data_IF_330185304476
#
_entry.id   IF_330185304476
#
_cell.length_a   1.000
_cell.length_b   1.000
_cell.length_c   1.000
_cell.angle_alpha   90.00
_cell.angle_beta   90.00
_cell.angle_gamma   90.00
#
_symmetry.space_group_name_H-M   'P 1'
#
loop_
_entity.id
_entity.type
_entity.pdbx_description
1 polymer ?
#
# COMPACT_ATOMS: atom_id res chain seq x y z
N UNK A 1 11.51 -6.25 7.89
CA UNK A 1 11.64 -7.23 8.67
C UNK A 1 11.92 -8.57 8.25
N UNK A 2 12.07 -9.50 8.50
CA UNK A 2 13.35 -10.66 7.78
C UNK A 2 11.75 -11.62 7.90
N UNK A 3 10.46 -11.14 7.97
CA UNK A 3 9.28 -12.20 8.18
C UNK A 3 8.81 -12.36 6.34
N UNK A 4 9.41 -13.76 6.46
CA UNK A 4 8.33 -14.03 4.94
C UNK A 4 6.89 -14.22 5.52
N UNK A 5 5.72 -13.90 4.84
CA UNK A 5 4.17 -13.91 4.76
C UNK A 5 4.13 -14.85 3.58
N UNK A 6 3.27 -15.75 4.26
CA UNK A 6 2.85 -17.09 3.67
C UNK A 6 1.38 -17.62 3.64
N UNK A 7 0.65 -15.97 3.65
CA UNK A 7 -0.83 -16.24 3.66
C UNK A 7 -1.31 -15.95 1.96
N UNK A 8 -2.60 -15.28 1.63
CA UNK A 8 -2.93 -15.07 0.29
C UNK A 8 -2.40 -14.31 -0.46
N UNK A 9 -1.69 -14.44 -1.41
CA UNK A 9 -1.02 -13.40 -2.44
C UNK A 9 -2.36 -12.44 -2.28
N UNK A 10 -1.54 -10.74 -3.05
CA UNK A 10 -2.24 -9.37 -2.99
C UNK A 10 -3.27 -9.77 -3.94
N UNK A 11 -3.58 -10.27 -5.08
CA UNK A 11 -4.47 -10.77 -6.00
C UNK A 11 -5.40 -11.30 -4.84
N UNK A 12 -5.44 -12.64 -4.51
CA UNK A 12 -6.58 -13.01 -3.58
C UNK A 12 -6.97 -12.71 -2.47
N UNK A 13 -6.11 -12.24 -2.07
CA UNK A 13 -6.03 -10.99 -0.58
C UNK A 13 -7.41 -9.83 -0.83
N UNK A 14 -7.68 -9.44 -2.09
CA UNK A 14 -8.55 -8.44 -2.42
C UNK A 14 -9.53 -9.10 -3.23
N UNK A 15 -9.66 -9.92 -3.46
CA UNK A 15 -10.53 -10.57 -4.52
C UNK A 15 -12.01 -10.42 -4.23
N UNK A 16 -12.96 -9.44 -4.98
CA UNK A 16 -14.31 -9.03 -4.90
C UNK A 16 -14.56 -8.17 -4.00
N UNK A 17 -13.51 -6.76 -3.58
CA UNK A 17 -13.45 -5.33 -2.70
C UNK A 17 -13.69 -4.26 -3.59
N UNK A 18 -13.36 -4.63 -5.23
CA UNK A 18 -13.79 -3.81 -6.19
C UNK A 18 -12.94 -2.18 -6.31
N UNK A 19 -11.97 -2.34 -5.75
CA UNK A 19 -10.79 -1.72 -5.77
C UNK A 19 -10.31 -0.76 -6.33
N UNK A 20 -11.14 0.52 -6.30
CA UNK A 20 -10.73 1.40 -7.60
C UNK A 20 -9.24 2.22 -7.65
N UNK A 21 -8.81 3.03 -8.54
CA UNK A 21 -7.73 3.74 -8.37
C UNK A 21 -8.12 4.93 -7.53
N UNK A 22 -8.77 5.30 -7.10
CA UNK A 22 -8.95 6.56 -6.40
C UNK A 22 -8.90 5.98 -5.06
N UNK A 23 -9.58 4.67 -4.21
CA UNK A 23 -9.67 4.30 -2.95
C UNK A 23 -8.34 3.67 -2.93
N UNK A 24 -7.70 3.28 -3.96
CA UNK A 24 -5.99 2.98 -3.57
C UNK A 24 -4.87 4.57 -3.24
N UNK A 25 -4.97 5.62 -4.13
CA UNK A 25 -4.79 6.83 -4.32
C UNK A 25 -4.86 7.30 -2.78
N UNK A 26 -6.32 7.22 -2.44
CA UNK A 26 -6.88 7.44 -0.85
C UNK A 26 -5.99 7.13 0.39
N UNK A 27 -6.09 5.64 -0.04
CA UNK A 27 -4.68 5.62 1.34
C UNK A 27 -3.50 5.36 1.29
N UNK A 28 -3.09 5.76 0.13
CA UNK A 28 -1.61 6.07 -0.01
C UNK A 28 -1.84 7.41 0.66
N UNK A 29 -2.77 8.64 0.23
CA UNK A 29 -2.26 9.47 0.60
C UNK A 29 -2.81 9.82 2.67
N UNK A 30 -3.92 8.95 3.14
CA UNK A 30 -3.82 9.10 4.23
C UNK A 30 -2.68 7.69 5.14
N UNK A 31 -1.77 6.96 4.82
CA UNK A 31 -0.51 6.49 4.98
C UNK A 31 0.73 7.85 5.13
N UNK A 32 0.48 8.37 3.78
CA UNK A 32 1.72 9.68 3.97
C UNK A 32 1.36 10.51 4.99
N UNK A 33 -0.20 11.14 5.17
CA UNK A 33 -0.63 12.12 6.16
C UNK A 33 -0.22 11.42 7.44
N UNK A 34 -0.46 10.07 7.44
CA UNK A 34 -0.25 9.74 8.93
C UNK A 34 1.73 9.59 9.60
N UNK A 35 2.75 9.25 8.22
CA UNK A 35 3.65 8.92 8.51
C UNK A 35 4.29 11.04 8.95
N UNK A 36 3.74 11.71 8.34
CA UNK A 36 3.99 13.11 8.34
C UNK A 36 3.42 13.74 10.16
N UNK A 37 2.54 13.18 9.87
CA UNK A 37 2.16 13.31 11.60
C UNK A 37 2.90 12.48 12.61
N UNK A 38 3.69 11.64 12.44
CA UNK A 38 4.31 11.08 13.40
C UNK A 38 5.78 11.51 13.14
N UNK A 39 6.50 12.19 12.19
CA UNK A 39 7.59 13.03 11.81
C UNK A 39 8.67 12.23 11.26
N UNK A 40 8.01 11.34 10.56
CA UNK A 40 8.78 10.48 9.85
C UNK A 40 9.28 11.14 8.71
N UNK A 41 10.59 11.34 8.32
CA UNK A 41 11.32 12.06 7.17
C UNK A 41 10.71 11.34 6.03
N UNK A 42 10.72 12.37 5.05
CA UNK A 42 9.76 11.89 3.62
C UNK A 42 10.84 10.79 2.75
N UNK A 43 12.22 10.96 3.17
CA UNK A 43 12.90 9.93 2.74
C UNK A 43 12.59 8.85 3.15
N UNK A 44 12.25 8.38 4.66
CA UNK A 44 11.91 6.97 5.01
C UNK A 44 10.49 6.89 4.11
N UNK A 45 9.34 7.32 4.55
CA UNK A 45 8.10 7.47 3.42
C UNK A 45 8.34 6.90 2.15
N UNK A 46 8.94 7.55 1.43
CA UNK A 46 9.32 7.20 -0.22
C UNK A 46 9.63 5.86 0.29
N UNK A 47 10.90 5.50 0.80
CA UNK A 47 11.17 4.09 0.93
C UNK A 47 10.15 3.25 1.35
N UNK A 48 9.73 3.48 1.92
CA UNK A 48 8.44 2.32 2.55
C UNK A 48 7.37 2.46 1.17
N UNK A 49 6.78 3.48 0.52
CA UNK A 49 5.70 3.48 -0.65
C UNK A 49 6.22 2.95 -1.91
N UNK A 50 7.61 2.78 -2.03
CA UNK A 50 8.29 2.36 -3.11
C UNK A 50 8.71 0.72 -2.93
N UNK A 51 8.57 0.08 -1.92
CA UNK A 51 8.36 -1.09 -1.18
C UNK A 51 6.73 -1.68 -2.01
N UNK A 52 6.09 -1.24 -1.40
CA UNK A 52 4.33 -1.19 -1.57
C UNK A 52 3.53 -1.07 -3.43
N UNK A 53 4.25 -0.18 -3.62
CA UNK A 53 4.03 0.17 -4.81
C UNK A 53 3.53 -0.59 -6.20
N UNK A 54 4.69 -1.97 -6.21
CA UNK A 54 4.45 -3.27 -7.32
C UNK A 54 2.91 -3.39 -6.73
N UNK A 55 2.86 -3.52 -5.91
CA UNK A 55 1.38 -4.34 -5.45
C UNK A 55 0.14 -3.40 -5.88
N UNK A 56 0.17 -2.54 -6.45
CA UNK A 56 -0.48 -2.00 -6.85
C UNK A 56 -1.64 -2.37 -7.75
N UNK A 57 -0.70 -3.19 -8.71
CA UNK A 57 -1.39 -4.00 -9.94
C UNK A 57 -2.06 -4.98 -9.49
N UNK A 58 -1.54 -5.73 -8.15
CA UNK A 58 -2.64 -6.78 -7.65
C UNK A 58 -3.83 -6.50 -6.98
N UNK A 59 -3.84 -5.01 -6.53
CA UNK A 59 -5.14 -4.99 -5.58
C UNK A 59 -6.35 -3.97 -6.54
N UNK A 60 -5.76 -3.30 -7.54
CA UNK A 60 -6.59 -2.61 -8.27
C UNK A 60 -7.44 -3.45 -9.57
N UNK A 61 -8.95 -3.11 -9.16
CA UNK A 61 -9.49 -4.05 -10.16
C UNK A 61 -10.39 -3.43 -11.21
N UNK A 62 -10.07 -2.15 -11.12
CA UNK A 62 -10.75 -0.94 -11.92
C UNK A 62 -10.60 0.17 -12.45
#
# INVERSE_FOLDING_TARGET
GDCEYTGMDMVEAHAGMEVRHADFNILVEDLQIAMDRRGIATRHQNKLLAKLAPMHREVINR
#
